data_IF_943134225685
#
_entry.id   IF_943134225685
#
_cell.length_a   1.000
_cell.length_b   1.000
_cell.length_c   1.000
_cell.angle_alpha   90.00
_cell.angle_beta   90.00
_cell.angle_gamma   90.00
#
_symmetry.space_group_name_H-M   'P 1'
#
loop_
_entity.id
_entity.type
_entity.pdbx_description
1 polymer ?
#
# COMPACT_ATOMS: atom_id res chain seq x y z
N UNK A 1 -6.24 -55.34 -6.10
CA UNK A 1 -5.59 -54.02 -5.33
C UNK A 1 -4.61 -53.19 -5.84
N UNK A 2 -4.71 -52.30 -6.20
CA UNK A 2 -4.83 -51.26 -7.00
C UNK A 2 -3.67 -50.07 -6.45
N UNK A 3 -2.16 -50.68 -7.09
CA UNK A 3 -1.04 -50.07 -6.98
C UNK A 3 -1.04 -48.33 -7.94
N UNK A 4 -1.25 -48.43 -8.90
CA UNK A 4 -1.80 -47.23 -9.60
C UNK A 4 -2.35 -46.30 -8.69
N UNK A 5 -2.82 -46.54 -7.80
CA UNK A 5 -3.72 -45.33 -7.32
C UNK A 5 -3.04 -44.83 -5.62
N UNK A 6 -2.30 -45.50 -5.37
CA UNK A 6 -0.95 -45.45 -4.32
C UNK A 6 0.17 -44.06 -4.64
N UNK A 7 0.57 -44.69 -6.01
CA UNK A 7 1.74 -43.77 -6.81
C UNK A 7 1.06 -42.36 -7.26
N UNK A 8 0.34 -42.20 -7.34
CA UNK A 8 -0.49 -40.73 -7.55
C UNK A 8 -0.83 -39.76 -6.58
N UNK A 9 -1.39 -40.77 -5.73
CA UNK A 9 -1.22 -40.18 -4.22
C UNK A 9 -0.18 -38.97 -3.73
N UNK A 10 1.19 -40.57 -3.72
CA UNK A 10 2.44 -39.61 -2.94
C UNK A 10 2.71 -38.34 -3.83
N UNK A 11 2.77 -38.38 -5.32
CA UNK A 11 3.02 -37.61 -6.18
C UNK A 11 2.14 -35.93 -5.65
N UNK A 12 1.08 -36.13 -5.04
CA UNK A 12 0.34 -35.02 -4.96
C UNK A 12 0.76 -34.25 -3.55
N UNK A 13 0.66 -35.08 -2.81
CA UNK A 13 1.61 -34.78 -1.42
C UNK A 13 2.58 -34.43 -1.46
N UNK A 14 3.55 -34.65 -2.14
CA UNK A 14 5.21 -34.34 -2.78
C UNK A 14 4.86 -33.30 -3.18
N UNK A 15 4.33 -33.23 -4.58
CA UNK A 15 4.21 -31.75 -4.79
C UNK A 15 3.84 -30.14 -4.17
N UNK A 16 2.39 -30.39 -3.09
CA UNK A 16 2.07 -29.57 -2.10
C UNK A 16 3.28 -29.33 -1.38
N UNK A 17 3.61 -30.15 -0.76
CA UNK A 17 4.54 -30.25 0.25
C UNK A 17 6.30 -29.14 -0.07
N UNK A 18 6.55 -29.82 -1.87
CA UNK A 18 7.43 -28.75 -1.79
C UNK A 18 6.82 -27.31 -2.19
N UNK A 19 5.90 -26.86 -2.81
CA UNK A 19 5.43 -25.66 -3.51
C UNK A 19 5.16 -24.90 -2.20
N UNK A 20 4.80 -25.17 -0.90
CA UNK A 20 4.25 -24.61 -0.16
C UNK A 20 5.56 -24.28 0.96
N UNK A 21 6.46 -25.16 1.20
CA UNK A 21 8.09 -24.77 1.36
C UNK A 21 8.83 -23.72 0.77
N UNK A 22 8.36 -23.24 -0.50
CA UNK A 22 9.23 -22.23 -1.25
C UNK A 22 8.31 -20.92 -1.28
N UNK A 23 7.25 -20.84 -0.59
CA UNK A 23 6.27 -19.73 -0.97
C UNK A 23 6.56 -18.28 0.50
N UNK A 24 7.11 -18.54 1.35
CA UNK A 24 7.63 -18.05 2.64
C UNK A 24 8.96 -17.85 3.34
N UNK A 25 9.72 -17.88 2.69
CA UNK A 25 11.24 -17.55 3.11
C UNK A 25 11.79 -16.52 3.14
N UNK A 26 11.21 -15.37 4.26
CA UNK A 26 11.98 -14.06 4.32
C UNK A 26 13.10 -13.95 4.77
N UNK A 27 13.42 -13.56 3.37
CA UNK A 27 15.60 -13.18 3.46
C UNK A 27 15.27 -12.23 4.85
N UNK A 28 15.80 -12.62 5.69
CA UNK A 28 16.29 -12.18 7.39
C UNK A 28 17.05 -11.01 6.97
N UNK A 29 18.21 -11.07 6.07
CA UNK A 29 18.96 -10.30 5.45
C UNK A 29 18.75 -9.15 4.49
N UNK A 30 17.98 -9.04 3.74
CA UNK A 30 17.10 -8.26 3.42
C UNK A 30 16.00 -7.25 4.04
N UNK A 31 15.61 -8.15 5.21
CA UNK A 31 14.68 -7.25 6.53
C UNK A 31 15.88 -6.41 7.03
N UNK A 32 17.10 -7.07 7.40
CA UNK A 32 17.72 -6.63 8.22
C UNK A 32 18.35 -5.47 7.64
N UNK A 33 19.08 -5.33 6.57
CA UNK A 33 19.61 -4.59 5.25
C UNK A 33 18.68 -3.23 5.26
N UNK A 34 17.65 -3.15 4.93
CA UNK A 34 16.34 -2.28 5.15
C UNK A 34 16.19 -1.57 6.35
N UNK A 35 16.44 -2.31 7.48
CA UNK A 35 15.92 -1.40 8.90
C UNK A 35 17.06 -0.39 9.44
N UNK A 36 18.56 -1.19 8.63
CA UNK A 36 19.91 -0.49 8.47
C UNK A 36 19.59 0.42 7.99
N UNK A 37 19.12 0.66 6.46
CA UNK A 37 19.19 1.97 5.52
C UNK A 37 18.06 2.77 6.48
N UNK A 38 17.10 2.22 6.74
CA UNK A 38 16.15 3.63 7.18
C UNK A 38 16.80 3.72 8.40
N UNK A 39 17.25 3.03 9.60
CA UNK A 39 18.07 3.83 10.20
C UNK A 39 18.96 4.79 10.30
N UNK A 40 19.89 4.32 8.60
CA UNK A 40 21.18 5.79 8.36
C UNK A 40 20.22 6.89 7.61
N UNK A 41 19.16 6.66 6.93
CA UNK A 41 18.99 7.69 6.82
C UNK A 41 17.98 8.55 7.80
N UNK A 42 17.48 8.30 8.74
CA UNK A 42 17.26 8.81 10.00
C UNK A 42 17.95 9.45 10.97
N UNK A 43 19.28 8.71 11.27
CA UNK A 43 20.24 9.37 11.76
C UNK A 43 21.16 10.59 10.82
N UNK A 44 21.26 10.30 9.20
CA UNK A 44 21.31 11.77 8.55
C UNK A 44 20.43 12.63 8.47
N UNK A 45 18.90 12.50 8.60
CA UNK A 45 18.26 13.85 9.35
C UNK A 45 18.30 14.62 10.66
N UNK A 46 18.40 13.52 11.06
CA UNK A 46 18.33 14.00 12.70
C UNK A 46 19.47 14.87 12.50
N UNK A 47 21.29 13.97 12.17
CA UNK A 47 21.97 15.25 12.40
C UNK A 47 21.72 16.50 11.57
N UNK A 48 21.46 16.60 10.47
CA UNK A 48 20.96 17.67 9.74
C UNK A 48 20.12 18.48 10.59
N UNK A 49 19.18 17.84 11.43
CA UNK A 49 18.46 18.70 12.21
C UNK A 49 18.59 19.43 13.63
N UNK A 50 19.87 18.64 14.01
CA UNK A 50 20.55 18.76 15.20
C UNK A 50 19.88 18.07 16.36
N UNK A 51 20.24 16.62 17.11
CA UNK A 51 20.15 16.01 18.08
C UNK A 51 19.33 16.68 19.13
N UNK A 52 20.22 17.96 19.23
CA UNK A 52 19.62 19.03 20.92
C UNK A 52 18.34 19.12 20.25
N UNK A 53 18.23 20.15 19.00
CA UNK A 53 16.35 20.72 18.67
C UNK A 53 15.80 19.57 18.67
N UNK A 54 15.68 18.32 18.64
CA UNK A 54 14.38 17.37 18.55
C UNK A 54 14.88 16.77 19.87
N UNK A 55 15.45 16.67 20.84
CA UNK A 55 15.32 16.33 22.41
C UNK A 55 14.85 17.76 22.91
N UNK A 56 14.82 18.81 22.85
CA UNK A 56 14.48 19.70 22.85
C UNK A 56 12.99 20.35 23.00
N UNK A 57 12.23 19.51 21.61
CA UNK A 57 11.23 19.39 21.10
C UNK A 57 10.46 18.63 22.08
N UNK A 58 10.81 17.23 21.79
CA UNK A 58 10.04 16.51 22.98
C UNK A 58 10.32 16.61 24.28
N UNK A 59 11.11 17.62 24.80
CA UNK A 59 10.44 17.94 26.12
C UNK A 59 9.69 19.12 26.22
N UNK A 60 9.66 19.80 25.08
CA UNK A 60 8.49 21.16 25.25
C UNK A 60 7.62 20.23 24.89
N UNK A 61 7.31 19.31 24.26
CA UNK A 61 5.89 18.64 24.38
C UNK A 61 4.71 18.51 25.23
N UNK A 62 3.53 19.27 24.72
CA UNK A 62 2.19 19.75 26.38
C UNK A 62 1.95 17.97 26.06
N UNK A 63 1.86 17.74 27.28
CA UNK A 63 0.96 16.02 27.23
C UNK A 63 -0.12 16.12 26.88
N UNK A 64 -0.74 17.02 26.98
CA UNK A 64 -2.29 17.03 26.64
C UNK A 64 -2.64 17.73 24.71
N UNK A 65 -1.56 17.73 24.20
CA UNK A 65 -1.53 17.73 23.03
C UNK A 65 -1.24 16.14 22.55
N UNK A 66 -0.40 15.66 23.02
CA UNK A 66 0.32 14.07 22.86
C UNK A 66 -1.32 13.39 22.99
N UNK A 67 -1.41 13.60 24.07
CA UNK A 67 -3.32 13.19 23.97
C UNK A 67 -4.11 13.10 23.01
N UNK A 68 -4.39 14.31 22.67
CA UNK A 68 -5.15 14.72 21.24
C UNK A 68 -4.42 14.07 19.96
N UNK A 69 -3.41 14.12 20.24
CA UNK A 69 -3.10 13.40 18.76
C UNK A 69 -3.25 11.76 18.82
N UNK A 70 -3.19 11.21 19.88
CA UNK A 70 -3.17 9.99 20.09
C UNK A 70 -4.82 9.44 19.86
N UNK A 71 -5.83 10.49 20.16
CA UNK A 71 -6.93 10.42 20.11
C UNK A 71 -7.46 10.36 19.24
N UNK A 72 -6.79 11.52 18.37
CA UNK A 72 -6.92 12.27 16.60
C UNK A 72 -6.46 10.85 16.03
N UNK A 73 -5.75 10.19 16.18
CA UNK A 73 -4.40 9.13 15.27
C UNK A 73 -5.83 7.80 15.65
N UNK A 74 -6.07 7.56 16.80
CA UNK A 74 -6.91 6.43 16.53
C UNK A 74 -8.52 6.70 16.49
N UNK A 75 -8.74 7.53 16.14
CA UNK A 75 -10.08 7.90 15.60
C UNK A 75 -9.92 7.82 14.01
N UNK A 76 -8.75 7.85 13.49
CA UNK A 76 -8.64 7.93 12.19
C UNK A 76 -8.16 6.52 11.74
N UNK A 77 -7.78 5.80 12.46
CA UNK A 77 -7.74 4.50 12.22
C UNK A 77 -8.91 3.91 12.16
N UNK A 78 -9.72 3.99 13.23
CA UNK A 78 -10.96 3.31 13.31
C UNK A 78 -11.86 3.87 12.08
N UNK A 79 -11.85 4.99 11.66
CA UNK A 79 -12.39 5.48 10.19
C UNK A 79 -12.06 4.77 9.27
N UNK A 80 -11.08 4.36 9.23
CA UNK A 80 -10.25 3.33 7.83
C UNK A 80 -10.69 2.18 8.05
N UNK A 81 -10.55 1.49 9.09
CA UNK A 81 -11.47 0.33 9.48
C UNK A 81 -13.03 0.02 9.08
N UNK A 82 -13.17 1.34 9.03
CA UNK A 82 -14.79 1.36 9.09
C UNK A 82 -15.09 0.93 7.77
N UNK A 83 -14.03 1.47 7.23
CA UNK A 83 -14.30 1.75 5.26
C UNK A 83 -13.45 -0.02 4.82
N UNK A 84 -13.08 -0.51 5.60
CA UNK A 84 -12.81 -1.63 5.10
C UNK A 84 -13.43 -2.59 5.62
N UNK A 85 -14.50 -2.44 6.38
CA UNK A 85 -15.55 -3.48 6.99
C UNK A 85 -16.97 -3.27 6.05
N UNK A 86 -17.00 -1.83 5.52
CA UNK A 86 -18.28 -1.76 4.22
C UNK A 86 -18.09 -2.50 3.17
N UNK A 87 -16.42 -2.42 2.41
CA UNK A 87 -15.90 -3.10 1.34
C UNK A 87 -16.01 -4.38 1.53
N UNK A 88 -15.60 -4.90 2.59
CA UNK A 88 -15.53 -6.58 2.37
C UNK A 88 -17.05 -7.36 2.73
N UNK A 89 -18.00 -6.23 3.23
CA UNK A 89 -19.77 -6.56 3.23
C UNK A 89 -20.11 -6.21 1.77
N UNK A 90 -19.65 -5.56 1.51
CA UNK A 90 -20.17 -5.51 -0.55
C UNK A 90 -19.42 -6.73 -1.06
N UNK A 91 -18.72 -7.14 -0.70
CA UNK A 91 -17.96 -8.25 -1.52
C UNK A 91 -18.00 -9.54 -1.43
N UNK A 92 -19.46 -9.42 0.16
CA UNK A 92 -20.26 -10.74 0.59
C UNK A 92 -19.37 -11.83 1.42
N UNK A 93 -18.04 -10.96 1.92
CA UNK A 93 -17.16 -11.52 3.01
C UNK A 93 -17.53 -10.75 4.27
N UNK A 94 -18.79 -10.76 4.94
CA UNK A 94 -18.75 -9.87 6.27
C UNK A 94 -17.97 -10.48 7.34
N UNK A 95 -17.19 -9.29 8.08
CA UNK A 95 -16.54 -10.12 9.38
C UNK A 95 -17.36 -8.98 10.07
N UNK A 96 -17.52 -9.52 11.83
CA UNK A 96 -16.74 -8.74 12.79
C UNK A 96 -16.79 -7.28 12.59
N UNK A 97 -16.98 -6.13 13.28
CA UNK A 97 -16.44 -4.82 13.32
C UNK A 97 -14.93 -4.83 14.12
N UNK A 98 -15.20 -5.56 15.01
CA UNK A 98 -13.57 -5.89 16.20
C UNK A 98 -12.66 -6.69 15.17
N UNK A 99 -13.50 -7.96 14.64
CA UNK A 99 -12.77 -8.28 13.69
C UNK A 99 -11.48 -7.37 12.73
N UNK A 100 -12.74 -6.73 11.54
CA UNK A 100 -11.84 -5.94 10.88
C UNK A 100 -11.15 -5.13 11.09
N UNK A 101 -11.25 -4.44 12.39
CA UNK A 101 -10.59 -3.30 13.34
C UNK A 101 -9.05 -4.36 13.09
N UNK A 102 -8.78 -5.90 13.41
CA UNK A 102 -7.86 -6.22 14.09
C UNK A 102 -6.59 -6.52 12.78
N UNK A 103 -7.51 -6.91 11.98
CA UNK A 103 -7.28 -7.37 10.33
C UNK A 103 -6.40 -5.79 10.10
N UNK A 104 -7.20 -5.01 9.44
CA UNK A 104 -6.80 -3.50 9.13
C UNK A 104 -5.59 -3.20 10.02
N UNK A 105 -5.39 -3.12 11.48
CA UNK A 105 -4.65 -3.02 11.84
C UNK A 105 -3.31 -3.88 11.79
N UNK A 106 -3.65 -5.08 11.49
CA UNK A 106 -2.31 -5.89 11.23
C UNK A 106 -1.82 -5.72 10.00
N UNK A 107 -2.68 -5.16 8.78
CA UNK A 107 -1.97 -4.54 7.43
C UNK A 107 -1.21 -2.83 7.60
N UNK A 108 -1.93 -2.19 8.84
CA UNK A 108 -0.80 -0.87 9.25
C UNK A 108 0.75 -1.27 9.99
N UNK A 109 0.27 -2.55 10.84
CA UNK A 109 1.54 -2.92 11.09
C UNK A 109 2.50 -3.24 10.54
N UNK A 110 2.19 -4.33 9.72
CA UNK A 110 3.27 -4.64 8.55
C UNK A 110 3.16 -3.94 7.32
N UNK A 111 2.59 -3.14 6.96
CA UNK A 111 3.53 -1.96 6.40
C UNK A 111 3.90 -0.85 6.50
N UNK A 112 4.32 -0.86 8.09
CA UNK A 112 5.00 0.07 9.08
C UNK A 112 6.31 -0.67 9.06
N UNK A 113 6.88 -1.79 9.42
CA UNK A 113 7.85 -2.86 9.41
C UNK A 113 8.50 -3.08 8.19
N UNK A 114 7.75 -3.05 6.86
CA UNK A 114 8.65 -3.52 5.53
C UNK A 114 9.58 -2.59 5.09
N UNK A 115 10.39 -2.63 4.87
CA UNK A 115 11.29 -1.92 4.17
C UNK A 115 10.55 -2.11 2.68
N UNK A 116 10.41 -1.14 1.86
CA UNK A 116 9.94 -1.05 0.79
C UNK A 116 8.83 -1.00 0.47
N UNK A 117 7.88 -1.02 2.00
CA UNK A 117 6.32 -1.39 1.74
C UNK A 117 5.68 -1.11 0.76
N UNK A 118 6.14 0.40 0.18
CA UNK A 118 5.14 1.23 -1.53
C UNK A 118 5.36 0.01 -2.25
N UNK A 119 6.23 -1.15 -2.48
CA UNK A 119 6.30 -1.47 -3.44
C UNK A 119 5.72 -3.15 -3.70
N UNK A 120 5.42 -2.93 -2.32
CA UNK A 120 4.25 -4.68 -2.12
C UNK A 120 3.50 -4.71 -1.12
N UNK A 121 2.86 -3.94 -0.37
CA UNK A 121 2.18 -3.59 0.78
C UNK A 121 0.97 -3.98 0.36
N UNK A 122 0.49 -3.31 -1.14
CA UNK A 122 -0.48 -3.70 -1.63
C UNK A 122 -0.83 -5.23 -1.48
N UNK A 123 0.13 -5.56 -2.11
CA UNK A 123 0.12 -7.51 -2.46
C UNK A 123 -0.47 -8.21 -0.93
N UNK A 124 0.80 -7.86 -0.25
CA UNK A 124 0.79 -8.47 1.39
C UNK A 124 -0.71 -7.99 1.93
N UNK A 125 -1.23 -6.88 2.15
CA UNK A 125 -2.38 -6.39 3.02
C UNK A 125 -3.64 -7.26 2.00
N UNK A 126 -3.83 -7.72 0.87
CA UNK A 126 -4.11 -8.31 0.31
C UNK A 126 -4.31 -9.81 0.64
N UNK A 127 -3.06 -10.49 0.91
CA UNK A 127 -2.90 -11.35 1.43
C UNK A 127 -3.19 -11.59 2.86
N UNK A 128 -3.12 -10.68 3.92
CA UNK A 128 -3.54 -10.67 5.14
C UNK A 128 -5.27 -10.79 5.14
N UNK A 129 -5.91 -9.51 3.97
CA UNK A 129 -7.07 -9.69 4.25
C UNK A 129 -7.65 -10.96 3.66
N UNK A 130 -6.95 -11.94 2.63
CA UNK A 130 -7.48 -13.17 2.23
C UNK A 130 -7.92 -14.29 3.26
N UNK A 131 -6.62 -14.32 3.78
CA UNK A 131 -6.33 -15.40 5.21
C UNK A 131 -6.93 -15.08 6.40
N UNK A 132 -7.48 -13.74 6.77
CA UNK A 132 -7.60 -13.31 8.04
C UNK A 132 -9.35 -13.48 7.33
N UNK A 133 -10.15 -13.25 6.73
CA UNK A 133 -11.24 -13.75 6.25
C UNK A 133 -11.56 -14.55 5.00
N UNK A 134 -11.08 -16.29 4.98
CA UNK A 134 -11.22 -16.86 4.13
C UNK A 134 -11.30 -16.71 2.85
N UNK A 135 -11.37 -15.48 2.12
CA UNK A 135 -11.53 -15.24 0.52
C UNK A 135 -10.17 -15.47 -0.32
N UNK A 136 -10.81 -15.09 -1.56
CA UNK A 136 -9.99 -15.71 -2.25
C UNK A 136 -8.64 -14.44 -2.38
N UNK A 137 -7.38 -14.75 -2.97
CA UNK A 137 -6.68 -13.82 -2.89
C UNK A 137 -7.25 -12.39 -3.57
N UNK A 138 -7.80 -12.78 -5.06
CA UNK A 138 -8.26 -11.48 -5.88
C UNK A 138 -9.18 -10.58 -4.78
N UNK A 139 -10.38 -11.17 -4.09
CA UNK A 139 -11.30 -10.43 -3.51
C UNK A 139 -10.33 -9.78 -2.02
N UNK A 140 -9.49 -9.94 -1.54
CA UNK A 140 -8.62 -9.36 -0.64
C UNK A 140 -8.01 -8.37 -1.00
N UNK A 141 -7.24 -8.03 -2.82
CA UNK A 141 -6.89 -7.33 -3.00
C UNK A 141 -7.92 -6.40 -4.07
N UNK A 142 -9.00 -6.41 -4.46
CA UNK A 142 -10.16 -5.39 -4.85
C UNK A 142 -10.62 -4.84 -3.52
N UNK A 143 -10.65 -5.99 -2.54
CA UNK A 143 -11.04 -4.61 -1.28
C UNK A 143 -9.71 -4.04 -1.13
N UNK A 144 -8.71 -4.34 -0.76
CA UNK A 144 -7.56 -3.04 -0.60
C UNK A 144 -7.31 -2.17 -1.41
N UNK A 145 -7.77 -2.59 -2.73
CA UNK A 145 -7.45 -1.25 -3.78
C UNK A 145 -9.05 -0.22 -3.68
N UNK A 146 -9.75 -0.88 -3.27
CA UNK A 146 -11.23 -0.13 -3.48
C UNK A 146 -11.24 0.39 -2.10
N UNK A 147 -10.62 0.35 -0.93
CA UNK A 147 -10.58 1.17 0.19
C UNK A 147 -9.50 2.29 -0.68
N UNK A 148 -8.30 1.75 -0.75
CA UNK A 148 -6.82 3.11 -1.47
C UNK A 148 -7.76 4.17 -2.45
N UNK A 149 -8.86 3.27 -3.39
CA UNK A 149 -9.18 4.36 -4.09
C UNK A 149 -10.37 5.75 -3.24
N UNK A 150 -10.92 4.92 -2.67
CA UNK A 150 -11.73 5.47 -1.60
C UNK A 150 -10.63 7.02 -0.46
N UNK A 151 -9.40 6.59 -0.67
CA UNK A 151 -9.03 7.57 0.14
C UNK A 151 -8.81 8.48 -1.03
N UNK A 152 -8.13 7.96 -2.14
CA UNK A 152 -7.60 8.65 -2.77
C UNK A 152 -8.52 10.19 -3.46
N UNK A 153 -9.18 9.61 -3.59
CA UNK A 153 -10.55 10.87 -4.23
C UNK A 153 -10.15 12.25 -3.31
N UNK A 154 -10.87 12.34 -1.62
CA UNK A 154 -10.51 13.09 -1.03
C UNK A 154 -9.73 13.54 -0.64
N UNK A 155 -8.90 12.73 -0.52
CA UNK A 155 -6.88 13.48 -0.83
C UNK A 155 -6.69 14.21 -1.31
N UNK A 156 -6.68 14.31 -2.79
CA UNK A 156 -6.27 15.16 -3.78
C UNK A 156 -7.37 16.48 -4.07
N UNK A 157 -8.56 15.93 -3.43
CA UNK A 157 -9.25 17.31 -3.17
C UNK A 157 -8.73 18.06 -1.55
N UNK A 158 -8.43 17.66 -0.80
CA UNK A 158 -8.08 18.24 0.03
C UNK A 158 -6.48 18.84 0.07
N UNK A 159 -5.75 18.32 -0.42
CA UNK A 159 -4.83 18.84 -0.65
C UNK A 159 -4.37 19.78 -2.10
N UNK A 160 -5.67 20.24 -3.03
CA UNK A 160 -5.70 21.39 -4.08
C UNK A 160 -6.57 22.33 -2.66
N UNK A 161 -7.51 22.23 -2.32
CA UNK A 161 -7.79 23.49 -1.18
C UNK A 161 -6.74 23.77 -0.53
N UNK A 162 -6.27 23.18 0.35
CA UNK A 162 -4.82 23.59 1.28
C UNK A 162 -4.05 24.24 0.66
N UNK A 163 -3.44 23.89 -0.57
CA UNK A 163 -2.67 24.64 -1.60
C UNK A 163 -3.66 25.73 -2.12
N UNK A 164 -4.72 26.01 -2.25
CA UNK A 164 -5.19 27.37 -2.48
C UNK A 164 -5.76 28.57 -1.81
N UNK A 165 -5.74 28.14 -0.32
CA UNK A 165 -5.55 28.00 0.92
C UNK A 165 -4.10 28.95 1.05
N UNK A 166 -3.13 28.27 1.38
CA UNK A 166 -1.46 28.32 1.86
C UNK A 166 -1.25 29.13 0.71
N UNK A 167 -1.28 28.96 -0.99
CA UNK A 167 -1.40 30.37 -2.22
C UNK A 167 -1.59 31.57 -1.82
N UNK A 168 -2.94 31.49 -1.19
CA UNK A 168 -3.61 32.79 -0.89
C UNK A 168 -3.14 33.81 0.53
N UNK A 169 -2.76 32.61 1.43
CA UNK A 169 -2.42 32.81 2.85
C UNK A 169 -1.51 33.06 3.37
N UNK A 170 -0.62 32.80 3.02
CA UNK A 170 0.95 31.87 3.45
C UNK A 170 1.86 33.10 2.87
N UNK A 171 3.19 33.68 3.22
CA UNK A 171 4.27 34.32 2.77
C UNK A 171 5.12 33.67 2.75
N UNK A 172 5.28 32.84 1.92
CA UNK A 172 6.13 31.44 1.69
C UNK A 172 7.34 32.39 0.65
N UNK A 173 8.38 32.04 0.83
CA UNK A 173 9.71 32.10 0.27
C UNK A 173 9.30 31.54 -1.46
N UNK A 174 9.47 32.29 -2.35
CA UNK A 174 9.36 32.07 -3.46
C UNK A 174 9.74 30.52 -4.06
N UNK A 175 11.12 30.03 -3.55
CA UNK A 175 11.57 29.20 -4.14
C UNK A 175 10.48 27.87 -3.70
N UNK A 176 10.28 27.88 -2.24
CA UNK A 176 9.31 26.86 -1.63
C UNK A 176 7.82 27.09 -1.78
N UNK A 177 7.48 28.41 -3.12
CA UNK A 177 6.02 28.32 -3.58
C UNK A 177 6.43 27.85 -4.72
N UNK A 178 7.33 27.65 -5.69
CA UNK A 178 7.89 27.33 -6.79
C UNK A 178 7.76 25.52 -6.58
N UNK A 179 8.14 24.89 -5.47
CA UNK A 179 8.57 23.74 -5.18
C UNK A 179 6.96 23.12 -4.60
N UNK A 180 6.41 23.75 -4.18
CA UNK A 180 5.11 23.51 -3.79
C UNK A 180 3.82 23.57 -5.04
N UNK A 181 4.38 24.51 -6.02
CA UNK A 181 3.01 24.29 -7.46
C UNK A 181 3.86 23.25 -8.13
N UNK A 182 4.90 22.77 -8.16
CA UNK A 182 5.54 21.98 -9.41
C UNK A 182 5.23 20.50 -8.50
N UNK A 183 5.45 20.25 -7.42
CA UNK A 183 4.59 18.91 -6.52
C UNK A 183 3.30 18.64 -6.75
N UNK A 184 2.91 19.74 -7.06
CA UNK A 184 1.39 19.90 -7.32
C UNK A 184 0.77 19.53 -8.61
N UNK A 185 1.44 20.28 -9.42
CA UNK A 185 1.26 20.28 -10.97
C UNK A 185 1.28 18.76 -11.69
N UNK A 186 2.34 17.99 -10.72
CA UNK A 186 2.71 16.87 -10.67
C UNK A 186 1.75 15.85 -10.14
N UNK A 187 1.13 15.79 -9.15
CA UNK A 187 0.02 15.37 -8.70
C UNK A 187 -1.24 15.23 -9.19
N UNK A 188 -1.61 16.96 -9.63
CA UNK A 188 -2.85 17.08 -10.25
C UNK A 188 -2.86 16.28 -11.98
N UNK A 189 -1.96 16.05 -12.62
CA UNK A 189 -1.31 15.12 -13.59
C UNK A 189 -1.50 13.93 -13.67
N UNK A 190 -1.26 13.57 -12.01
CA UNK A 190 -1.25 12.03 -11.78
C UNK A 190 -3.05 11.42 -11.84
N UNK A 191 -3.15 12.43 -11.10
CA UNK A 191 -4.75 12.23 -10.53
C UNK A 191 -5.39 12.25 -12.05
N UNK A 192 -5.37 13.41 -12.93
CA UNK A 192 -6.22 13.62 -14.30
C UNK A 192 -5.67 12.30 -15.33
N UNK A 193 -4.21 12.10 -15.18
CA UNK A 193 -4.36 10.56 -15.86
C UNK A 193 -4.83 9.22 -15.19
N UNK A 194 -4.98 9.06 -13.85
CA UNK A 194 -5.53 8.11 -13.33
C UNK A 194 -7.28 8.18 -13.87
N UNK A 195 -8.05 9.47 -13.73
CA UNK A 195 -9.22 9.70 -14.06
C UNK A 195 -9.41 9.25 -15.39
N UNK A 196 -8.31 9.55 -16.59
CA UNK A 196 -8.68 9.48 -17.91
C UNK A 196 -8.18 7.68 -18.02
N UNK A 197 -7.38 7.33 -17.18
CA UNK A 197 -7.29 5.93 -17.69
C UNK A 197 -8.62 5.07 -16.57
N UNK A 198 -9.18 5.33 -15.69
CA UNK A 198 -10.49 4.93 -15.52
C UNK A 198 -11.21 4.84 -16.41
N UNK A 199 -11.71 6.49 -17.29
CA UNK A 199 -12.94 6.29 -17.89
C UNK A 199 -12.45 5.75 -19.47
N UNK A 200 -11.12 5.97 -20.03
CA UNK A 200 -10.73 4.59 -21.20
C UNK A 200 -10.54 3.33 -20.71
N UNK A 201 -10.90 2.47 -19.79
CA UNK A 201 -10.47 1.42 -19.63
C UNK A 201 -10.52 0.44 -20.61
N UNK A 202 -11.67 0.29 -21.89
CA UNK A 202 -11.98 -0.44 -22.19
C UNK A 202 -10.47 -0.29 -23.78
N UNK A 203 -10.31 0.88 -23.73
CA UNK A 203 -9.52 0.93 -24.70
C UNK A 203 -8.39 0.63 -24.34
N UNK A 204 -7.73 1.04 -23.07
CA UNK A 204 -6.06 1.10 -22.59
C UNK A 204 -6.06 -0.55 -22.31
N UNK A 205 -7.47 -1.49 -22.18
CA UNK A 205 -7.27 -2.97 -21.96
C UNK A 205 -6.82 -3.50 -23.56
N UNK A 206 -7.26 -3.21 -24.06
CA UNK A 206 -7.34 -3.24 -25.89
C UNK A 206 -6.07 -3.04 -26.40
N UNK A 207 -5.21 -1.97 -26.00
CA UNK A 207 -3.93 -1.16 -26.41
C UNK A 207 -3.14 -2.22 -25.60
N UNK A 208 -2.81 -2.48 -24.25
CA UNK A 208 -1.86 -2.93 -23.51
C UNK A 208 -1.86 -4.55 -24.21
N UNK A 209 -3.19 -5.08 -24.46
CA UNK A 209 -3.30 -6.39 -24.82
C UNK A 209 -2.53 -6.58 -26.61
N UNK A 210 -2.87 -5.54 -27.37
CA UNK A 210 -2.04 -5.15 -28.61
C UNK A 210 -0.79 -5.10 -28.78
N UNK A 211 -0.38 -4.50 -27.29
CA UNK A 211 1.36 -3.94 -27.32
C UNK A 211 1.67 -5.22 -26.67
N UNK A 212 1.33 -6.05 -25.74
CA UNK A 212 1.55 -6.91 -25.38
C UNK A 212 2.14 -8.49 -26.50
N UNK A 213 0.83 -8.24 -27.19
CA UNK A 213 0.53 -9.89 -28.30
C UNK A 213 1.84 -9.00 -29.49
N UNK A 214 1.98 -7.76 -29.49
CA UNK A 214 3.05 -7.06 -30.67
C UNK A 214 4.41 -7.85 -30.27
N UNK A 215 4.31 -7.57 -28.97
CA UNK A 215 5.99 -7.83 -28.07
C UNK A 215 6.30 -9.59 -28.40
N UNK A 216 5.42 -10.20 -27.88
CA UNK A 216 4.79 -12.35 -27.99
C UNK A 216 5.44 -12.42 -29.24
N UNK A 217 4.95 -11.30 -30.28
CA UNK A 217 4.60 -12.00 -31.58
C UNK A 217 6.45 -11.70 -32.39
N UNK A 218 7.49 -10.76 -31.83
CA UNK A 218 8.65 -10.48 -32.00
C UNK A 218 9.39 -11.74 -31.57
N UNK A 219 9.03 -12.53 -30.50
CA UNK A 219 10.01 -13.67 -30.22
C UNK A 219 9.72 -15.21 -30.86
N UNK A 220 9.08 -15.13 -31.45
CA UNK A 220 8.77 -16.32 -32.42
C UNK A 220 9.14 -16.22 -33.85
N UNK A 221 9.66 -15.56 -34.21
CA UNK A 221 10.46 -15.35 -35.82
C UNK A 221 11.18 -15.27 -35.55
N UNK A 222 12.74 -16.47 -35.52
CA UNK A 222 14.04 -17.64 -35.91
C UNK A 222 13.97 -18.66 -36.49
N UNK A 223 13.26 -18.72 -37.82
CA UNK A 223 13.58 -19.95 -38.71
C UNK A 223 14.46 -20.42 -38.33
N UNK A 224 15.25 -21.95 -38.09
CA UNK A 224 16.70 -22.30 -38.50
C UNK A 224 17.30 -22.23 -39.46
#
# INVERSE_FOLDING_TARGET
MDESGRVRNERVEQGDGEMDARGAQLNVRSVVLGLLASLVVLIIIVSLVGVSSVVAAFKAARPSAIFAIVVAVTCWQVAWSSALHVVLSLLEYPQSRPRTMLIYLSIVFANSITPFAQAGAEPLAALFVSRATDAEYETGLSAVVSVDTINFLPSVGFALVGLAYFTVRATLNPRLKLALVLFLVVALLVAVVAVFAWRSRETLAASLVSWLSRLGASSAGKPR
#
